data_IF_346693545854
#
_entry.id   IF_346693545854
#
_cell.length_a   1.000
_cell.length_b   1.000
_cell.length_c   1.000
_cell.angle_alpha   90.00
_cell.angle_beta   90.00
_cell.angle_gamma   90.00
#
_symmetry.space_group_name_H-M   'P 1'
#
loop_
_entity.id
_entity.type
_entity.pdbx_description
1 polymer ?
#
# COMPACT_ATOMS: atom_id res chain seq x y z
N UNK A 1 -39.09 3.58 14.62
CA UNK A 1 -38.69 5.04 14.53
C UNK A 1 -37.67 5.12 14.81
N UNK A 2 -37.00 5.39 13.62
CA UNK A 2 -35.51 6.03 13.83
C UNK A 2 -35.28 6.35 12.51
N UNK A 3 -35.73 7.28 11.79
CA UNK A 3 -35.52 7.78 10.09
C UNK A 3 -34.09 8.20 10.73
N UNK A 4 -33.10 7.46 9.66
CA UNK A 4 -31.50 8.21 9.62
C UNK A 4 -31.98 9.02 8.00
N UNK A 5 -31.98 10.18 8.37
CA UNK A 5 -32.04 10.70 7.09
C UNK A 5 -30.52 10.92 6.72
N UNK A 6 -30.24 10.42 5.51
CA UNK A 6 -29.32 10.62 4.74
C UNK A 6 -29.43 11.69 3.83
N UNK A 7 -28.65 12.52 4.10
CA UNK A 7 -28.32 14.02 3.70
C UNK A 7 -27.10 13.77 2.38
N UNK A 8 -27.87 13.49 1.10
CA UNK A 8 -26.98 13.28 0.02
C UNK A 8 -26.65 14.06 -1.10
N UNK A 9 -25.99 15.22 -0.05
CA UNK A 9 -25.01 16.65 -0.22
C UNK A 9 -23.74 16.43 -0.05
N UNK A 10 -22.97 15.84 0.08
CA UNK A 10 -21.32 15.36 0.85
C UNK A 10 -21.19 14.90 -0.14
N UNK A 11 -22.04 13.96 -1.27
CA UNK A 11 -21.68 12.78 -2.37
C UNK A 11 -21.20 13.55 -4.04
N UNK A 12 -21.47 14.82 -3.98
CA UNK A 12 -21.64 15.45 -5.31
C UNK A 12 -19.93 16.36 -5.47
N UNK A 13 -19.27 16.51 -4.35
CA UNK A 13 -18.01 17.11 -4.78
C UNK A 13 -16.67 16.07 -4.87
N UNK A 14 -17.66 14.99 -4.82
CA UNK A 14 -16.21 13.67 -4.90
C UNK A 14 -15.88 13.28 -6.69
N UNK A 15 -16.69 13.84 -7.47
CA UNK A 15 -17.28 13.30 -8.90
C UNK A 15 -16.54 14.56 -9.94
N UNK A 16 -15.80 15.28 -9.44
CA UNK A 16 -15.37 15.65 -10.80
C UNK A 16 -13.70 15.98 -10.79
N UNK A 17 -12.93 15.00 -11.28
CA UNK A 17 -11.63 14.85 -12.22
C UNK A 17 -11.52 13.48 -12.41
N UNK A 18 -11.99 13.34 -13.85
CA UNK A 18 -11.87 11.95 -14.22
C UNK A 18 -11.91 12.04 -15.38
N UNK A 19 -10.77 12.14 -16.51
CA UNK A 19 -10.80 12.05 -18.19
C UNK A 19 -9.16 12.29 -17.93
N UNK A 20 -8.49 10.90 -18.56
CA UNK A 20 -7.42 11.07 -19.42
C UNK A 20 -6.33 11.66 -18.76
N UNK A 21 -5.09 10.93 -18.84
CA UNK A 21 -3.86 10.50 -18.93
C UNK A 21 -2.94 9.51 -18.88
N UNK A 22 -3.48 8.46 -19.50
CA UNK A 22 -1.79 7.49 -19.94
C UNK A 22 -0.73 8.16 -20.63
N UNK A 23 0.13 7.91 -19.76
CA UNK A 23 1.72 8.56 -19.90
C UNK A 23 1.96 9.88 -19.47
N UNK A 24 3.18 9.33 -18.36
CA UNK A 24 4.40 10.48 -18.08
C UNK A 24 5.37 9.50 -16.85
N UNK A 25 6.53 9.36 -17.70
CA UNK A 25 7.54 8.99 -16.75
C UNK A 25 7.73 9.45 -15.29
N UNK A 26 7.95 8.30 -13.88
CA UNK A 26 8.04 8.82 -12.48
C UNK A 26 9.56 9.09 -12.75
N UNK A 27 9.81 10.13 -12.30
CA UNK A 27 11.30 10.40 -12.85
C UNK A 27 11.65 10.77 -10.90
N UNK A 28 11.03 10.71 -9.69
CA UNK A 28 11.50 10.89 -8.64
C UNK A 28 10.99 10.07 -7.44
N UNK A 29 11.25 9.32 -6.82
CA UNK A 29 10.70 8.56 -5.48
C UNK A 29 10.26 9.46 -4.36
N UNK A 30 10.35 10.94 -4.58
CA UNK A 30 9.27 11.57 -3.61
C UNK A 30 7.69 12.06 -3.87
N UNK A 31 7.57 11.57 -5.75
CA UNK A 31 5.89 11.77 -5.80
C UNK A 31 5.33 10.60 -5.23
N UNK A 32 5.70 8.95 -5.02
CA UNK A 32 5.27 8.20 -4.88
C UNK A 32 5.29 8.05 -3.02
N UNK A 33 5.63 9.30 -2.65
CA UNK A 33 5.01 9.18 -0.65
C UNK A 33 4.08 10.55 -0.51
N UNK A 34 3.11 11.14 -1.57
CA UNK A 34 2.11 11.36 -1.47
C UNK A 34 0.77 10.79 -1.41
N UNK A 35 0.62 9.67 -0.43
CA UNK A 35 0.03 8.88 -0.25
C UNK A 35 -0.72 9.95 0.75
N UNK A 36 -2.52 9.56 0.58
CA UNK A 36 -2.96 10.12 1.86
C UNK A 36 -3.04 9.34 2.87
N UNK A 37 -1.79 9.89 3.56
CA UNK A 37 -1.75 9.15 5.15
C UNK A 37 -2.40 9.83 6.12
N UNK A 38 -3.09 8.73 6.35
CA UNK A 38 -4.04 8.85 7.65
C UNK A 38 -3.31 9.94 8.84
N UNK A 39 -4.03 10.89 9.20
CA UNK A 39 -3.55 12.14 10.06
C UNK A 39 -4.22 11.74 11.62
N UNK A 40 -3.32 12.26 12.38
CA UNK A 40 -4.06 11.89 14.16
C UNK A 40 -3.82 13.25 14.28
N UNK A 41 -5.09 13.51 15.29
CA UNK A 41 -5.41 14.87 16.18
C UNK A 41 -3.95 15.13 17.03
N UNK A 42 -3.22 15.83 17.97
CA UNK A 42 -2.00 16.21 18.71
C UNK A 42 -2.88 16.20 20.08
N UNK A 43 -4.33 16.87 19.83
CA UNK A 43 -4.56 16.32 21.45
C UNK A 43 -5.39 15.38 21.77
N UNK A 44 -5.92 14.86 21.21
CA UNK A 44 -6.75 13.32 21.78
C UNK A 44 -6.25 11.93 20.47
N UNK A 45 -5.16 12.64 19.87
CA UNK A 45 -5.12 11.19 19.31
C UNK A 45 -6.42 10.36 18.26
N UNK A 46 -7.19 11.11 18.47
CA UNK A 46 -8.33 10.78 17.66
C UNK A 46 -7.86 10.84 15.91
N UNK A 47 -8.70 9.97 14.86
CA UNK A 47 -8.59 10.13 13.79
C UNK A 47 -9.06 11.68 13.03
N UNK A 48 -8.18 12.59 12.28
CA UNK A 48 -8.56 13.63 11.55
C UNK A 48 -9.26 13.34 10.30
N UNK A 49 -10.59 14.42 10.32
CA UNK A 49 -11.13 13.79 8.64
C UNK A 49 -11.20 15.15 7.88
N UNK A 50 -11.32 14.95 6.25
CA UNK A 50 -11.36 15.91 5.49
C UNK A 50 -12.85 17.13 5.64
N UNK A 51 -12.42 18.48 5.88
CA UNK A 51 -13.20 19.62 6.38
C UNK A 51 -13.10 20.62 4.88
N UNK A 52 -14.30 21.09 4.74
CA UNK A 52 -13.80 22.58 3.74
C UNK A 52 -14.01 23.46 4.47
N UNK A 53 -13.55 24.63 4.54
CA UNK A 53 -13.59 26.21 4.61
C UNK A 53 -13.80 26.53 3.48
N UNK A 54 -14.90 26.68 3.40
CA UNK A 54 -15.87 27.45 2.43
C UNK A 54 -15.64 28.86 1.83
N UNK A 55 -15.34 30.06 2.94
CA UNK A 55 -14.59 31.21 3.05
C UNK A 55 -13.09 31.40 2.45
N UNK A 56 -12.82 30.56 2.93
CA UNK A 56 -11.22 30.57 2.26
C UNK A 56 -10.60 29.56 1.23
N UNK A 57 -12.24 28.68 0.68
CA UNK A 57 -11.89 27.66 -0.18
C UNK A 57 -10.43 26.93 -0.37
N UNK A 58 -10.40 26.44 1.34
CA UNK A 58 -9.16 25.45 1.90
C UNK A 58 -9.58 24.56 1.95
N UNK A 59 -9.06 23.19 1.98
CA UNK A 59 -8.74 22.13 2.78
C UNK A 59 -8.34 22.05 4.18
N UNK A 60 -9.15 21.33 5.08
CA UNK A 60 -8.47 21.47 6.24
C UNK A 60 -8.93 19.71 6.60
N UNK A 61 -8.14 19.34 7.87
CA UNK A 61 -8.54 18.76 8.79
C UNK A 61 -8.69 18.37 9.81
N UNK A 62 -9.82 17.76 10.22
CA UNK A 62 -10.31 18.57 11.87
C UNK A 62 -10.77 17.40 12.51
N UNK A 63 -10.66 17.52 13.82
CA UNK A 63 -11.15 16.50 14.78
C UNK A 63 -12.75 16.41 14.92
N UNK A 64 -13.02 15.41 15.11
CA UNK A 64 -14.76 15.36 15.48
C UNK A 64 -14.91 15.52 17.41
N UNK A 65 -13.76 15.44 17.60
CA UNK A 65 -13.82 15.09 19.71
C UNK A 65 -13.12 16.46 20.32
N UNK A 66 -12.57 17.24 19.63
CA UNK A 66 -12.01 18.92 20.09
C UNK A 66 -11.67 19.54 18.88
N UNK A 67 -11.80 20.51 19.03
CA UNK A 67 -11.56 21.58 18.17
C UNK A 67 -10.53 22.25 17.60
N UNK A 68 -9.34 20.94 17.56
CA UNK A 68 -8.25 20.85 16.74
C UNK A 68 -8.55 20.75 15.12
N UNK A 69 -7.85 21.81 14.66
CA UNK A 69 -8.03 21.93 13.21
C UNK A 69 -6.81 22.02 12.62
N UNK A 70 -5.98 21.60 10.76
CA UNK A 70 -5.31 21.88 10.62
C UNK A 70 -4.71 22.03 8.93
N UNK A 71 -4.86 22.71 8.57
CA UNK A 71 -4.62 23.24 6.66
C UNK A 71 -3.78 21.43 6.22
N UNK A 72 -4.59 21.33 4.93
CA UNK A 72 -3.89 20.21 4.28
C UNK A 72 -2.66 20.36 3.66
N UNK A 73 -2.08 19.47 3.56
CA UNK A 73 -0.74 19.61 2.69
C UNK A 73 -1.09 19.11 1.53
N UNK A 74 -1.87 18.33 1.22
CA UNK A 74 -1.80 17.35 -0.03
C UNK A 74 -4.24 17.28 -0.54
N UNK A 75 -4.70 17.59 -1.33
CA UNK A 75 -5.46 17.43 -1.54
C UNK A 75 -6.38 16.61 -2.25
N UNK A 76 -5.26 15.20 -2.24
CA UNK A 76 -5.77 13.68 -2.51
C UNK A 76 -6.51 13.48 -0.96
N UNK A 77 -8.14 13.32 -0.88
CA UNK A 77 -8.43 12.66 0.50
C UNK A 77 -8.53 11.24 0.12
N UNK A 78 -8.89 10.53 -0.81
CA UNK A 78 -9.38 9.18 -1.16
C UNK A 78 -8.66 8.77 -2.31
N UNK A 79 -7.76 7.48 -2.41
CA UNK A 79 -7.36 7.11 -3.63
C UNK A 79 -7.91 5.37 -3.70
N UNK A 80 -8.39 4.88 -4.59
CA UNK A 80 -8.66 3.37 -4.95
C UNK A 80 -7.56 3.44 -5.88
N UNK A 81 -6.32 2.28 -5.45
CA UNK A 81 -5.20 1.87 -6.18
C UNK A 81 -5.99 0.14 -6.72
N UNK A 82 -6.44 0.23 -7.70
CA UNK A 82 -7.09 -1.60 -7.97
C UNK A 82 -5.82 -2.30 -8.77
N UNK A 83 -4.96 -2.36 -7.60
CA UNK A 83 -4.26 -3.34 -8.31
C UNK A 83 -4.61 -4.50 -8.80
N UNK A 84 -4.27 -4.73 -10.02
CA UNK A 84 -3.68 -5.69 -11.21
C UNK A 84 -2.65 -6.40 -11.17
N UNK A 85 -2.81 -7.00 -9.74
CA UNK A 85 -1.98 -7.64 -9.95
C UNK A 85 -0.66 -7.27 -10.18
N UNK A 86 0.25 -6.71 -9.50
CA UNK A 86 1.67 -6.66 -9.86
C UNK A 86 2.41 -6.80 -8.42
N UNK A 87 2.88 -7.42 -8.09
CA UNK A 87 4.10 -7.93 -7.11
C UNK A 87 3.05 -8.24 -5.63
N UNK A 88 2.66 -9.31 -5.92
CA UNK A 88 2.90 -9.73 -4.25
C UNK A 88 4.07 -9.79 -3.60
N UNK A 89 4.67 -8.39 -3.07
CA UNK A 89 4.84 -8.21 -2.21
C UNK A 89 4.63 -9.21 -0.89
N UNK A 90 4.53 -10.53 -1.28
CA UNK A 90 4.42 -11.48 -0.04
C UNK A 90 5.54 -10.73 1.22
N UNK A 91 4.80 -10.17 2.69
CA UNK A 91 5.90 -10.03 3.27
C UNK A 91 6.41 -11.39 3.72
N UNK A 92 6.79 -11.69 2.80
CA UNK A 92 7.66 -13.37 3.42
C UNK A 92 8.59 -13.03 4.54
N UNK A 93 7.70 -14.15 4.86
CA UNK A 93 8.42 -13.88 6.57
C UNK A 93 10.28 -13.83 6.68
N UNK A 94 10.75 -13.62 7.66
CA UNK A 94 12.19 -14.05 7.81
C UNK A 94 12.13 -15.05 7.57
N UNK A 95 11.85 -16.31 8.21
CA UNK A 95 11.97 -17.53 8.81
C UNK A 95 11.35 -18.57 7.54
N UNK A 96 11.04 -17.94 6.57
CA UNK A 96 11.07 -18.72 5.24
C UNK A 96 12.00 -19.89 4.95
N UNK A 97 13.48 -19.57 5.17
CA UNK A 97 14.25 -20.50 4.73
C UNK A 97 14.24 -21.38 6.11
N UNK A 98 13.60 -21.28 7.62
CA UNK A 98 14.01 -21.60 8.47
C UNK A 98 13.07 -23.01 8.97
N UNK A 99 11.50 -23.04 7.60
CA UNK A 99 10.29 -23.99 7.25
C UNK A 99 11.32 -24.85 6.85
N UNK A 100 10.68 -26.32 7.78
CA UNK A 100 11.04 -27.45 7.16
C UNK A 100 9.94 -28.16 6.32
N UNK A 101 8.62 -27.73 6.61
CA UNK A 101 8.02 -28.42 5.50
C UNK A 101 7.48 -27.53 3.69
N UNK A 102 8.79 -26.28 3.77
CA UNK A 102 9.18 -26.26 2.50
C UNK A 102 10.12 -26.85 1.28
N UNK A 103 10.05 -27.03 0.08
CA UNK A 103 10.73 -28.01 -0.86
C UNK A 103 11.75 -26.73 -1.11
N UNK A 104 13.41 -27.68 -0.94
CA UNK A 104 14.45 -27.19 -1.20
C UNK A 104 15.16 -27.63 -2.53
N UNK A 105 15.67 -26.99 -2.76
CA UNK A 105 16.81 -27.13 -4.29
C UNK A 105 18.15 -26.66 -3.96
N UNK A 106 19.05 -27.56 -4.63
CA UNK A 106 20.61 -27.32 -4.77
C UNK A 106 20.95 -27.15 -6.06
N UNK A 107 20.03 -27.27 -6.87
CA UNK A 107 20.28 -26.52 -8.25
C UNK A 107 20.56 -25.50 -8.98
N UNK A 108 19.75 -24.94 -8.01
CA UNK A 108 19.81 -23.17 -8.21
C UNK A 108 20.77 -22.37 -6.79
N UNK A 109 21.94 -21.75 -7.58
CA UNK A 109 22.71 -20.91 -6.57
C UNK A 109 21.84 -19.45 -6.36
N UNK A 110 22.53 -18.75 -5.07
CA UNK A 110 22.24 -17.97 -4.62
C UNK A 110 22.88 -16.56 -5.86
N UNK A 111 22.44 -15.77 -6.29
CA UNK A 111 22.66 -14.64 -7.06
C UNK A 111 23.63 -13.83 -6.34
N UNK A 112 23.66 -13.61 -4.76
CA UNK A 112 24.03 -12.72 -4.10
C UNK A 112 25.66 -13.32 -3.15
N UNK A 113 25.44 -14.46 -2.61
CA UNK A 113 26.55 -15.28 -2.18
C UNK A 113 26.50 -16.52 -2.52
N UNK A 114 26.28 -17.06 -4.00
CA UNK A 114 26.53 -18.07 -4.53
C UNK A 114 26.55 -19.76 -3.77
N UNK A 115 25.76 -19.41 -2.77
CA UNK A 115 25.33 -20.53 -1.50
C UNK A 115 24.23 -21.37 -2.54
N UNK A 116 24.62 -22.84 -2.11
CA UNK A 116 23.85 -23.94 -2.88
C UNK A 116 23.05 -24.47 -2.75
N UNK A 117 22.09 -23.41 -1.75
CA UNK A 117 20.67 -24.28 -1.20
C UNK A 117 19.77 -23.07 -1.37
N UNK A 118 18.48 -23.18 -1.98
CA UNK A 118 17.11 -22.71 -1.78
C UNK A 118 16.04 -22.91 -1.43
N UNK A 119 15.36 -22.46 -0.91
CA UNK A 119 14.01 -22.91 -0.45
C UNK A 119 12.99 -22.38 -1.84
N UNK A 120 12.21 -22.74 -2.23
CA UNK A 120 11.61 -22.35 -3.09
C UNK A 120 10.28 -22.55 -2.91
N UNK A 121 8.77 -21.86 -3.50
CA UNK A 121 7.51 -21.94 -3.36
C UNK A 121 6.79 -21.57 -4.00
N UNK A 122 5.48 -21.66 -4.58
CA UNK A 122 4.44 -20.77 -5.85
C UNK A 122 3.49 -20.15 -4.85
N UNK A 123 3.76 -18.36 -4.94
CA UNK A 123 2.33 -18.24 -4.36
C UNK A 123 1.32 -17.82 -4.54
N UNK A 124 0.51 -17.75 -3.91
CA UNK A 124 -1.17 -18.32 -4.61
C UNK A 124 -1.81 -16.91 -4.67
N UNK A 125 -0.93 -16.58 -6.26
CA UNK A 125 -2.03 -14.93 -6.42
C UNK A 125 -3.20 -15.51 -6.83
N UNK A 126 -4.51 -15.06 -6.01
CA UNK A 126 -6.05 -14.98 -6.44
C UNK A 126 -5.71 -14.45 -7.58
N UNK A 127 -5.56 -15.18 -8.61
CA UNK A 127 -5.26 -14.41 -10.62
C UNK A 127 -4.08 -14.86 -11.09
N UNK A 128 -4.55 -15.84 -12.03
CA UNK A 128 -3.56 -15.94 -13.61
C UNK A 128 -2.07 -16.10 -13.81
N UNK A 129 -1.81 -15.62 -12.50
CA UNK A 129 -0.40 -16.25 -12.66
C UNK A 129 -0.01 -17.22 -11.67
N UNK A 130 -0.62 -18.43 -11.50
CA UNK A 130 -0.36 -19.81 -10.85
C UNK A 130 0.87 -20.25 -11.39
N UNK A 131 1.92 -20.09 -11.12
CA UNK A 131 3.13 -20.87 -11.88
C UNK A 131 4.55 -19.88 -11.53
N UNK A 132 4.70 -19.22 -11.12
CA UNK A 132 5.63 -18.19 -11.00
C UNK A 132 6.22 -18.41 -9.39
N UNK A 133 7.87 -19.07 -9.66
CA UNK A 133 8.76 -19.68 -8.61
C UNK A 133 8.70 -18.24 -7.63
N UNK A 134 9.18 -18.69 -6.72
CA UNK A 134 9.79 -17.63 -5.67
C UNK A 134 10.65 -18.35 -5.13
N UNK A 135 12.22 -17.90 -4.92
CA UNK A 135 13.32 -18.67 -4.04
C UNK A 135 13.92 -17.46 -2.77
N UNK A 136 13.88 -18.33 -2.06
CA UNK A 136 14.87 -17.76 -0.68
C UNK A 136 16.21 -18.71 -0.52
N UNK A 137 17.37 -17.49 -0.64
CA UNK A 137 18.42 -18.69 0.34
C UNK A 137 18.74 -19.32 1.60
N UNK A 138 19.06 -20.33 1.52
CA UNK A 138 19.12 -20.77 3.11
C UNK A 138 20.17 -20.25 4.03
N UNK A 139 20.92 -19.58 3.08
CA UNK A 139 22.37 -19.04 4.40
C UNK A 139 21.64 -17.82 5.10
N UNK A 140 21.91 -17.88 6.44
CA UNK A 140 21.28 -17.19 7.40
C UNK A 140 21.54 -15.69 7.09
N UNK A 141 23.01 -15.25 6.72
CA UNK A 141 23.79 -14.15 7.05
C UNK A 141 22.82 -13.49 5.33
N UNK A 142 22.40 -14.33 4.58
CA UNK A 142 21.97 -13.22 2.76
C UNK A 142 20.70 -13.04 3.15
N UNK A 143 19.65 -14.59 3.40
CA UNK A 143 18.45 -14.38 2.77
C UNK A 143 18.11 -13.51 1.48
N UNK A 144 18.76 -13.31 0.51
CA UNK A 144 18.23 -13.36 -0.71
C UNK A 144 17.32 -13.51 -1.32
N UNK A 145 16.44 -13.29 -2.18
CA UNK A 145 14.70 -13.72 -2.46
C UNK A 145 14.75 -13.13 -3.84
N UNK A 146 14.94 -14.00 -4.58
CA UNK A 146 14.44 -13.66 -5.73
C UNK A 146 13.04 -14.49 -6.55
N UNK A 147 12.65 -14.24 -8.43
CA UNK A 147 11.72 -14.95 -8.86
C UNK A 147 12.60 -15.23 -9.91
N UNK A 148 11.58 -16.44 -10.66
CA UNK A 148 11.78 -17.14 -12.03
C UNK A 148 10.64 -16.99 -12.86
#
# INVERSE_FOLDING_TARGET
MYHYHQSNHSLELIAAINRNSSLCGISSFSEFLKMSTMKFCRECNNILYPKEDREQKILLYACRNCDHQEVADNFCVYRNEIHHSVGERTQVLQDVAADPTLPRTKTVRCAACNHGEAVFFQATARGEEGMTLFFVCCNPNCGHRWRD
#
